data_IF_596643315992
#
_entry.id   IF_596643315992
#
_cell.length_a   1.000
_cell.length_b   1.000
_cell.length_c   1.000
_cell.angle_alpha   90.00
_cell.angle_beta   90.00
_cell.angle_gamma   90.00
#
_symmetry.space_group_name_H-M   'P 1'
#
loop_
_entity.id
_entity.type
_entity.pdbx_description
1 polymer ?
#
# COMPACT_ATOMS: atom_id res chain seq x y z
N UNK A 1 -13.23 -15.93 -14.57
CA UNK A 1 -12.60 -14.45 -13.23
C UNK A 1 -13.18 -14.55 -11.83
N UNK A 2 -12.21 -15.11 -10.69
CA UNK A 2 -12.80 -15.17 -9.54
C UNK A 2 -13.37 -13.44 -9.51
N UNK A 3 -14.25 -12.38 -8.89
CA UNK A 3 -14.99 -11.74 -7.99
C UNK A 3 -14.59 -11.87 -6.85
N UNK A 4 -13.62 -11.02 -5.67
CA UNK A 4 -13.49 -11.11 -4.58
C UNK A 4 -13.34 -9.69 -3.90
N UNK A 5 -15.14 -9.37 -3.39
CA UNK A 5 -15.33 -8.19 -2.84
C UNK A 5 -14.97 -8.02 -1.54
N UNK A 6 -13.69 -7.14 -2.05
CA UNK A 6 -13.13 -6.52 -0.48
C UNK A 6 -13.61 -5.90 0.17
N UNK A 7 -13.60 -5.37 1.15
CA UNK A 7 -14.04 -4.10 2.16
C UNK A 7 -13.24 -3.04 1.94
N UNK A 8 -13.22 -1.81 1.95
CA UNK A 8 -12.37 -1.16 2.34
C UNK A 8 -10.96 -1.10 3.57
N UNK A 9 -11.40 -1.37 4.82
CA UNK A 9 -10.57 -1.87 5.93
C UNK A 9 -9.53 -3.40 5.27
N UNK A 10 -10.31 -3.96 4.59
CA UNK A 10 -9.65 -5.52 4.35
C UNK A 10 -8.55 -4.77 3.32
N UNK A 11 -8.97 -4.33 2.17
CA UNK A 11 -7.81 -3.41 1.26
C UNK A 11 -6.65 -2.97 2.44
N UNK A 12 -6.90 -1.57 2.85
CA UNK A 12 -5.94 -1.19 3.88
C UNK A 12 -4.96 -1.98 4.66
N UNK A 13 -5.80 -3.17 5.27
CA UNK A 13 -5.23 -4.20 5.90
C UNK A 13 -3.94 -4.91 4.94
N UNK A 14 -4.63 -5.71 4.03
CA UNK A 14 -3.28 -5.95 3.14
C UNK A 14 -2.46 -4.98 3.06
N UNK A 15 -2.85 -3.90 2.58
CA UNK A 15 -1.61 -2.94 1.96
C UNK A 15 -0.69 -2.69 2.82
N UNK A 16 -1.70 -2.11 4.40
CA UNK A 16 -0.53 -2.20 5.25
C UNK A 16 0.59 -2.73 5.83
N UNK A 17 0.03 -4.13 5.96
CA UNK A 17 0.85 -5.94 5.77
C UNK A 17 1.99 -5.65 4.77
N UNK A 18 1.74 -5.50 3.78
CA UNK A 18 2.66 -5.23 2.11
C UNK A 18 4.22 -3.92 2.50
N UNK A 19 3.42 -3.26 3.11
CA UNK A 19 4.42 -1.78 3.69
C UNK A 19 5.19 -2.18 4.44
N UNK A 20 4.21 -2.91 5.62
CA UNK A 20 4.89 -3.06 6.79
C UNK A 20 6.59 -4.14 6.52
N UNK A 21 5.57 -5.08 5.58
CA UNK A 21 6.83 -6.43 5.14
C UNK A 21 8.22 -5.68 4.44
N UNK A 22 7.98 -4.56 3.51
CA UNK A 22 8.94 -3.89 2.29
C UNK A 22 9.50 -2.80 3.54
N UNK A 23 9.45 -2.30 4.41
CA UNK A 23 9.55 -1.23 5.20
C UNK A 23 10.98 -1.86 6.07
N UNK A 24 10.57 -3.08 6.57
CA UNK A 24 10.79 -3.95 7.29
C UNK A 24 12.53 -4.55 6.78
N UNK A 25 12.06 -5.18 5.30
CA UNK A 25 13.10 -5.73 4.77
C UNK A 25 14.36 -4.49 4.09
N UNK A 26 13.59 -3.46 4.23
CA UNK A 26 14.46 -2.34 3.27
C UNK A 26 15.22 -1.72 4.57
N UNK A 27 15.05 -2.08 6.03
CA UNK A 27 15.50 -1.39 7.34
C UNK A 27 17.18 -2.55 7.05
N UNK A 28 16.71 -3.71 6.91
CA UNK A 28 17.31 -5.11 7.61
C UNK A 28 18.45 -4.56 6.76
N UNK A 29 18.28 -4.78 5.09
CA UNK A 29 19.02 -4.14 3.76
C UNK A 29 20.02 -2.63 3.92
N UNK A 30 19.26 -2.26 4.27
CA UNK A 30 19.78 -0.47 4.86
C UNK A 30 21.33 -0.39 5.71
N UNK A 31 21.52 -1.52 6.61
CA UNK A 31 22.92 -1.30 7.25
C UNK A 31 24.11 -2.28 6.82
N UNK A 32 24.00 -2.39 5.20
CA UNK A 32 25.11 -3.12 4.70
C UNK A 32 25.47 -2.03 3.86
N UNK A 33 24.94 -0.57 3.73
CA UNK A 33 24.86 0.44 3.06
C UNK A 33 25.89 1.64 3.71
N UNK A 34 26.84 2.16 3.11
CA UNK A 34 27.70 3.62 3.57
C UNK A 34 26.70 4.80 3.79
N UNK A 35 26.84 5.45 4.47
CA UNK A 35 26.04 6.52 5.02
C UNK A 35 25.04 7.41 3.78
N UNK A 36 25.86 8.08 2.98
CA UNK A 36 25.22 8.08 1.84
C UNK A 36 24.32 7.39 0.60
N UNK A 37 24.57 6.45 0.54
CA UNK A 37 23.83 4.92 0.27
C UNK A 37 22.46 4.96 0.92
N UNK A 38 22.94 4.60 2.51
CA UNK A 38 21.28 4.74 3.60
C UNK A 38 20.30 5.34 3.08
N UNK A 39 21.21 6.85 3.01
CA UNK A 39 20.18 8.22 2.71
C UNK A 39 19.61 8.51 1.42
N UNK A 40 20.77 8.02 -0.06
CA UNK A 40 19.33 7.83 -0.98
C UNK A 40 18.65 6.60 -1.42
N UNK A 41 18.70 5.33 -0.61
CA UNK A 41 18.05 4.71 -0.39
C UNK A 41 16.62 4.73 0.14
N UNK A 42 16.95 5.42 1.65
CA UNK A 42 15.73 5.70 2.39
C UNK A 42 14.88 6.80 1.74
N UNK A 43 15.84 7.64 1.06
CA UNK A 43 14.65 8.67 0.17
C UNK A 43 14.26 7.76 -0.64
N UNK A 44 14.81 7.22 -1.60
CA UNK A 44 14.17 6.42 -2.91
C UNK A 44 12.50 5.50 -2.28
N UNK A 45 13.09 4.71 -1.27
CA UNK A 45 11.98 3.85 -0.24
C UNK A 45 10.75 4.74 -0.06
N UNK A 46 10.97 5.99 0.59
CA UNK A 46 10.30 6.67 1.10
C UNK A 46 9.20 7.12 0.11
N UNK A 47 9.82 7.74 -1.20
CA UNK A 47 9.10 8.06 -2.60
C UNK A 47 8.24 7.27 -2.97
N UNK A 48 9.09 6.39 -3.24
CA UNK A 48 8.25 4.75 -4.24
C UNK A 48 7.04 4.42 -2.72
N UNK A 49 7.26 4.50 -1.95
CA UNK A 49 6.34 3.88 -0.61
C UNK A 49 5.04 4.95 -0.97
N UNK A 50 5.37 6.29 -1.26
CA UNK A 50 4.36 7.44 -1.04
C UNK A 50 3.57 6.90 -2.69
N UNK A 51 4.48 7.50 -3.56
CA UNK A 51 4.03 6.81 -4.73
C UNK A 51 2.93 5.78 -5.15
N UNK A 52 3.13 4.80 -4.68
CA UNK A 52 2.03 3.70 -4.13
C UNK A 52 1.29 3.86 -3.81
N UNK A 53 1.44 3.75 -2.45
CA UNK A 53 0.44 4.31 -1.10
C UNK A 53 -0.63 5.32 -1.43
N UNK A 54 -0.53 6.40 -1.84
CA UNK A 54 -1.23 7.50 -2.15
C UNK A 54 -1.96 7.46 -3.07
N UNK A 55 -2.14 6.76 -4.50
CA UNK A 55 -3.25 6.61 -4.94
C UNK A 55 -3.74 5.34 -4.55
N UNK A 56 -3.49 4.77 -3.97
CA UNK A 56 -4.22 3.33 -3.60
C UNK A 56 -5.20 3.76 -2.47
N UNK A 57 -4.36 4.55 -1.38
CA UNK A 57 -5.46 5.23 -0.68
C UNK A 57 -6.76 5.82 -1.22
N UNK A 58 -6.09 7.03 -1.76
CA UNK A 58 -7.03 7.97 -2.85
C UNK A 58 -8.09 7.23 -3.12
N UNK A 59 -7.97 6.15 -4.33
CA UNK A 59 -8.76 5.03 -4.64
C UNK A 59 -9.38 4.52 -3.70
N UNK A 60 -9.05 4.13 -2.71
CA UNK A 60 -10.06 3.52 -2.03
C UNK A 60 -10.98 4.33 -0.85
N UNK A 61 -10.59 5.61 -0.88
CA UNK A 61 -10.92 6.57 -0.05
C UNK A 61 -11.66 7.38 -1.30
N UNK A 62 -11.97 7.43 -2.34
CA UNK A 62 -12.31 8.11 -3.05
C UNK A 62 -13.53 7.94 -3.68
N UNK A 63 -13.96 6.23 -3.72
CA UNK A 63 -14.90 5.26 -4.07
C UNK A 63 -16.23 5.68 -3.92
N UNK A 64 -17.10 6.40 -4.27
CA UNK A 64 -18.52 6.26 -3.28
C UNK A 64 -19.00 5.03 -3.21
N UNK A 65 -19.70 4.43 -2.38
CA UNK A 65 -20.27 3.13 -1.59
C UNK A 65 -21.13 2.76 -2.50
N UNK A 66 -20.46 1.77 -3.65
CA UNK A 66 -21.62 1.22 -4.70
C UNK A 66 -22.98 1.12 -4.52
N UNK A 67 -23.53 1.58 -4.73
CA UNK A 67 -24.87 1.70 -4.61
C UNK A 67 -25.23 0.02 -4.45
N UNK A 68 -26.03 -0.47 -3.57
CA UNK A 68 -26.68 -2.25 -3.31
C UNK A 68 -27.52 -1.95 -4.17
N UNK A 69 -26.86 -2.71 -5.55
CA UNK A 69 -28.00 -3.45 -6.44
C UNK A 69 -28.69 -4.17 -5.33
N UNK A 70 -29.92 -3.68 -5.94
CA UNK A 70 -31.26 -4.58 -5.33
C UNK A 70 -31.37 -5.88 -6.60
N UNK A 71 -30.73 -6.97 -5.42
CA UNK A 71 -30.72 -8.42 -6.10
C UNK A 71 -32.53 -8.66 -5.96
N UNK A 72 -32.74 -8.46 -7.18
CA UNK A 72 -34.70 -9.06 -7.33
C UNK A 72 -35.19 -9.88 -6.45
N UNK A 73 -36.08 -9.60 -6.35
CA UNK A 73 -37.44 -10.33 -6.29
C UNK A 73 -37.22 -12.19 -6.46
#
# INVERSE_FOLDING_TARGET
MKQVKLTIPEIGLIAGTRAAAGAGLALLLCDRLNPDQRRAVGWTLLAVGIAITIPLVAQVFGKPPAPADPEKA
#
